data_IF_256628261306
#
_entry.id   IF_256628261306
#
_cell.length_a   1.000
_cell.length_b   1.000
_cell.length_c   1.000
_cell.angle_alpha   90.00
_cell.angle_beta   90.00
_cell.angle_gamma   90.00
#
_symmetry.space_group_name_H-M   'P 1'
#
loop_
_entity.id
_entity.type
_entity.pdbx_description
1 polymer ?
#
# COMPACT_ATOMS: atom_id res chain seq x y z
N UNK A 1 4.28 -14.69 15.07
CA UNK A 1 5.25 -13.85 13.85
C UNK A 1 4.55 -12.50 13.53
N UNK A 2 4.89 -11.52 14.33
CA UNK A 2 3.34 -9.98 13.92
C UNK A 2 3.92 -9.49 12.80
N UNK A 3 3.52 -9.55 11.97
CA UNK A 3 3.07 -8.72 10.67
C UNK A 3 2.33 -7.66 11.21
N UNK A 4 3.45 -6.69 10.83
CA UNK A 4 3.75 -5.42 11.69
C UNK A 4 2.70 -4.30 10.18
N UNK A 5 1.20 -4.82 10.25
CA UNK A 5 0.17 -4.63 9.09
C UNK A 5 -0.57 -3.66 9.81
N UNK A 6 -0.37 -3.17 11.09
CA UNK A 6 -1.96 -2.42 12.26
C UNK A 6 -1.17 -1.84 13.06
N UNK A 7 0.44 -1.73 13.14
CA UNK A 7 1.43 -1.58 14.08
C UNK A 7 1.20 0.45 14.51
N UNK A 8 0.97 0.84 13.33
CA UNK A 8 0.26 2.49 14.15
C UNK A 8 -1.34 3.10 13.61
N UNK A 9 -1.94 1.72 13.63
CA UNK A 9 -3.53 2.33 13.60
C UNK A 9 -4.56 2.15 14.74
N UNK A 10 -3.24 2.75 15.86
CA UNK A 10 -3.64 3.24 17.21
C UNK A 10 -3.50 4.51 17.75
N UNK A 11 -2.53 5.18 16.90
CA UNK A 11 -2.65 6.64 17.04
C UNK A 11 -3.50 7.68 16.84
N UNK A 12 -3.92 8.21 17.67
CA UNK A 12 -4.96 9.25 17.65
C UNK A 12 -4.57 10.67 16.78
N UNK A 13 -4.50 10.90 15.27
CA UNK A 13 -4.87 11.82 14.84
C UNK A 13 -6.28 12.20 13.80
N UNK A 14 -6.22 14.07 13.64
CA UNK A 14 -7.44 13.80 13.01
C UNK A 14 -7.63 12.97 11.45
N UNK A 15 -6.70 12.13 10.77
CA UNK A 15 -6.82 11.48 10.10
C UNK A 15 -7.64 10.48 10.19
N UNK A 16 -6.80 9.77 11.85
CA UNK A 16 -7.33 8.33 12.07
C UNK A 16 -9.11 8.75 12.31
N UNK A 17 -9.47 9.28 12.72
CA UNK A 17 -10.84 9.40 12.87
C UNK A 17 -11.81 9.47 11.85
N UNK A 18 -11.06 10.21 10.67
CA UNK A 18 -12.08 9.99 9.32
C UNK A 18 -12.22 8.38 8.87
N UNK A 19 -13.72 9.02 8.88
CA UNK A 19 -14.29 7.41 8.53
C UNK A 19 -13.37 6.61 7.08
N UNK A 20 -12.99 5.21 7.66
CA UNK A 20 -12.06 4.80 6.29
C UNK A 20 -12.65 4.82 4.94
N UNK A 21 -14.17 4.93 4.68
CA UNK A 21 -14.79 4.65 3.16
C UNK A 21 -14.12 6.13 2.15
N UNK A 22 -14.63 6.59 3.24
CA UNK A 22 -14.18 8.32 2.31
C UNK A 22 -13.01 8.73 2.46
N UNK A 23 -12.05 8.48 3.56
CA UNK A 23 -10.71 8.58 3.23
C UNK A 23 -9.87 7.58 2.35
N UNK A 24 -9.79 6.34 1.65
CA UNK A 24 -9.86 5.85 0.78
C UNK A 24 -10.21 6.30 -0.51
N UNK A 25 -11.01 6.49 -0.55
CA UNK A 25 -11.53 7.56 -2.08
C UNK A 25 -11.27 8.42 -2.23
N UNK A 26 -10.97 9.73 -1.27
CA UNK A 26 -10.08 11.14 -1.10
C UNK A 26 -8.81 10.72 -1.32
N UNK A 27 -7.89 9.97 -0.62
CA UNK A 27 -6.69 9.69 -1.03
C UNK A 27 -5.64 8.75 -2.30
N UNK A 28 -6.92 7.74 -2.23
CA UNK A 28 -6.62 7.44 -3.57
C UNK A 28 -6.89 8.32 -4.91
N UNK A 29 -8.03 9.39 -4.85
CA UNK A 29 -7.89 10.09 -5.86
C UNK A 29 -6.94 10.89 -5.84
N UNK A 30 -6.95 11.60 -4.73
CA UNK A 30 -5.34 12.40 -4.89
C UNK A 30 -4.22 11.64 -5.14
N UNK A 31 -3.86 10.48 -5.50
CA UNK A 31 -2.63 9.72 -5.43
C UNK A 31 -2.51 9.53 -7.01
N UNK A 32 -4.13 9.43 -7.40
CA UNK A 32 -4.28 9.57 -9.02
C UNK A 32 -4.14 10.68 -9.86
N UNK A 33 -4.67 11.48 -9.10
CA UNK A 33 -4.52 12.96 -9.65
C UNK A 33 -2.73 13.18 -9.57
N UNK A 34 -1.93 13.28 -8.91
CA UNK A 34 -0.80 12.91 -8.58
C UNK A 34 0.48 12.65 -9.54
N UNK A 35 -0.37 11.51 -10.32
CA UNK A 35 0.14 10.15 -11.39
C UNK A 35 -0.04 10.85 -12.59
N UNK A 36 -0.92 12.17 -12.41
CA UNK A 36 -1.51 12.40 -13.86
C UNK A 36 -0.65 13.89 -14.07
N UNK A 37 -0.15 14.93 -12.92
CA UNK A 37 0.81 15.56 -13.31
C UNK A 37 2.40 15.45 -13.93
N UNK A 38 2.54 15.84 -14.97
CA UNK A 38 3.72 16.07 -15.90
C UNK A 38 4.43 17.22 -15.95
N UNK A 39 3.93 18.31 -15.63
CA UNK A 39 4.50 19.86 -15.60
C UNK A 39 5.48 19.94 -14.02
N UNK A 40 6.54 20.17 -13.99
CA UNK A 40 7.54 20.51 -13.02
C UNK A 40 7.17 21.91 -12.30
N UNK A 41 6.29 22.74 -12.83
CA UNK A 41 5.99 23.72 -11.97
C UNK A 41 4.82 23.43 -10.67
N UNK A 42 4.27 22.29 -10.69
CA UNK A 42 3.17 21.35 -9.97
C UNK A 42 3.94 20.72 -8.62
N UNK A 43 5.44 20.51 -9.07
CA UNK A 43 6.01 19.75 -8.04
C UNK A 43 5.77 20.23 -6.49
N UNK A 44 6.23 21.44 -6.40
CA UNK A 44 6.75 22.21 -5.20
C UNK A 44 5.21 22.11 -4.41
N UNK A 45 4.01 22.58 -5.35
CA UNK A 45 2.36 22.08 -4.56
C UNK A 45 2.22 20.64 -4.00
N UNK A 46 2.45 20.02 -5.10
CA UNK A 46 2.40 18.27 -4.42
C UNK A 46 2.89 18.10 -3.18
N UNK A 47 4.45 18.50 -3.45
CA UNK A 47 5.26 17.88 -1.81
C UNK A 47 4.77 18.15 -0.88
N UNK A 48 4.09 19.99 -0.89
CA UNK A 48 3.99 20.60 0.31
C UNK A 48 2.63 19.77 0.69
N UNK A 49 1.90 19.38 -0.15
CA UNK A 49 0.41 18.85 0.25
C UNK A 49 0.94 17.26 0.90
N UNK A 50 1.79 16.97 0.12
CA UNK A 50 2.14 15.61 0.93
C UNK A 50 2.55 15.34 2.26
N UNK A 51 3.58 16.61 2.04
CA UNK A 51 4.65 17.02 3.92
C UNK A 51 3.23 17.37 4.96
N UNK A 52 1.79 18.21 4.18
CA UNK A 52 1.12 18.69 5.08
C UNK A 52 0.21 17.39 5.67
N UNK A 53 0.09 16.59 4.39
CA UNK A 53 -1.02 15.81 5.03
C UNK A 53 -0.24 14.40 5.80
N UNK A 54 1.18 14.07 5.39
CA UNK A 54 1.83 13.23 6.28
C UNK A 54 1.80 13.78 7.86
N UNK A 55 2.30 15.25 8.45
CA UNK A 55 2.46 15.85 9.15
C UNK A 55 1.15 15.80 9.86
N UNK A 56 -0.08 15.91 9.76
CA UNK A 56 -1.53 15.52 9.97
C UNK A 56 -1.52 14.10 10.54
N UNK A 57 -1.22 13.32 9.75
CA UNK A 57 -1.04 11.72 10.24
C UNK A 57 -0.27 11.30 11.74
N UNK A 58 0.65 12.36 11.94
CA UNK A 58 1.37 12.06 13.18
C UNK A 58 2.37 10.74 13.04
N UNK A 59 2.37 10.21 11.77
CA UNK A 59 3.18 9.07 11.49
C UNK A 59 4.62 9.33 11.73
N UNK A 60 5.35 8.57 12.74
CA UNK A 60 6.91 8.66 12.75
C UNK A 60 7.70 8.27 11.70
N UNK A 61 8.90 9.74 11.90
CA UNK A 61 9.80 9.61 10.55
C UNK A 61 10.04 8.05 10.30
N UNK A 62 10.27 7.49 11.10
CA UNK A 62 11.22 6.03 11.04
C UNK A 62 10.38 5.51 10.24
N UNK A 63 8.84 4.99 10.43
CA UNK A 63 8.19 4.35 9.63
C UNK A 63 8.70 4.76 8.35
N UNK A 64 8.35 6.08 7.83
CA UNK A 64 8.51 6.60 6.25
C UNK A 64 9.90 6.21 5.75
N UNK A 65 11.10 6.19 6.35
CA UNK A 65 12.43 6.07 6.06
C UNK A 65 12.39 4.31 6.11
N UNK A 66 12.22 3.50 6.72
CA UNK A 66 12.16 2.15 6.74
C UNK A 66 11.41 1.83 5.80
N UNK A 67 9.98 2.62 5.27
CA UNK A 67 9.11 1.70 4.19
C UNK A 67 9.38 2.28 2.99
N UNK A 68 10.22 3.59 2.84
CA UNK A 68 10.68 3.91 1.86
C UNK A 68 12.48 3.32 1.43
N UNK A 69 13.31 2.28 1.50
CA UNK A 69 14.57 2.22 1.60
C UNK A 69 14.17 1.26 0.64
N UNK A 70 13.78 0.09 0.49
CA UNK A 70 13.24 -0.64 -0.15
C UNK A 70 12.57 -0.02 -1.55
N UNK A 71 11.91 0.59 -1.66
CA UNK A 71 11.02 1.38 -3.05
C UNK A 71 12.44 2.54 -3.84
N UNK A 72 13.56 2.96 -2.64
CA UNK A 72 13.63 4.10 -2.51
C UNK A 72 15.19 3.32 -3.60
N UNK A 73 15.58 2.20 -3.33
CA UNK A 73 16.72 1.43 -3.98
C UNK A 73 16.31 1.46 -5.82
N UNK A 74 14.85 1.26 -5.84
CA UNK A 74 14.35 1.50 -7.57
C UNK A 74 14.42 2.39 -7.77
N UNK A 75 14.32 3.59 -7.14
CA UNK A 75 14.24 4.93 -7.88
C UNK A 75 15.40 5.71 -7.60
N UNK A 76 16.60 4.90 -6.94
CA UNK A 76 17.74 4.94 -6.97
C UNK A 76 18.66 5.05 -8.51
N UNK A 77 18.25 3.22 -8.50
CA UNK A 77 18.74 2.90 -10.15
C UNK A 77 18.08 4.04 -11.06
N UNK A 78 16.90 3.93 -11.14
CA UNK A 78 16.38 4.74 -12.16
C UNK A 78 16.94 6.38 -11.62
N UNK A 79 17.62 7.13 -11.00
CA UNK A 79 18.24 8.08 -11.00
C UNK A 79 19.53 7.88 -11.38
N UNK A 80 20.25 6.89 -11.58
CA UNK A 80 21.57 6.95 -12.02
C UNK A 80 21.43 7.00 -13.57
N UNK A 81 19.99 6.12 -14.29
CA UNK A 81 20.03 5.78 -15.92
C UNK A 81 19.17 6.51 -16.56
N UNK A 82 18.64 7.69 -16.21
CA UNK A 82 17.44 8.58 -16.45
C UNK A 82 18.18 9.54 -17.14
N UNK A 83 19.51 10.50 -16.15
CA UNK A 83 20.14 11.41 -17.03
C UNK A 83 21.06 11.36 -18.43
N UNK A 84 21.03 9.88 -18.49
CA UNK A 84 22.15 9.29 -19.38
C UNK A 84 21.23 9.12 -20.45
N UNK A 85 19.99 8.73 -20.58
CA UNK A 85 19.29 7.90 -21.58
C UNK A 85 18.30 9.30 -22.17
N UNK A 86 17.41 9.99 -21.33
CA UNK A 86 16.36 10.81 -21.75
C UNK A 86 17.05 12.20 -22.28
N UNK A 87 16.51 13.06 -23.29
CA UNK A 87 17.09 14.41 -23.43
C UNK A 87 17.76 14.82 -24.87
N UNK A 88 17.64 15.88 -25.46
CA UNK A 88 18.65 15.98 -26.61
C UNK A 88 19.46 17.07 -26.46
N UNK A 89 19.58 17.96 -25.23
CA UNK A 89 20.17 19.04 -24.92
C UNK A 89 21.61 18.54 -23.89
N UNK A 90 22.62 19.01 -23.97
CA UNK A 90 23.77 18.55 -23.15
C UNK A 90 24.31 19.68 -22.45
N UNK A 91 24.07 19.21 -20.83
CA UNK A 91 24.41 20.01 -19.85
C UNK A 91 26.29 19.82 -19.66
N UNK A 92 26.53 18.40 -19.43
CA UNK A 92 27.24 18.11 -19.12
C UNK A 92 28.47 17.05 -20.09
N UNK A 93 29.84 17.06 -20.17
CA UNK A 93 30.11 15.61 -21.16
C UNK A 93 31.68 15.06 -19.98
N UNK A 94 30.99 14.37 -19.18
CA UNK A 94 31.94 13.42 -19.06
C UNK A 94 32.47 11.99 -19.52
N UNK A 95 33.27 12.75 -20.63
CA UNK A 95 33.89 11.22 -21.30
C UNK A 95 33.26 10.54 -22.39
N UNK A 96 32.69 9.46 -22.03
CA UNK A 96 31.73 8.80 -23.26
C UNK A 96 30.10 9.57 -22.46
N UNK A 97 30.17 9.57 -21.64
CA UNK A 97 28.70 9.91 -20.56
C UNK A 97 28.15 11.27 -21.07
N UNK A 98 27.12 11.50 -20.71
CA UNK A 98 26.89 12.49 -21.51
C UNK A 98 25.09 13.28 -20.41
N UNK A 99 25.24 13.96 -19.88
CA UNK A 99 23.98 14.39 -18.83
C UNK A 99 23.50 15.41 -19.49
N UNK A 100 22.39 14.91 -19.65
CA UNK A 100 21.25 15.62 -19.97
C UNK A 100 20.45 16.59 -19.23
N UNK A 101 19.82 17.72 -19.72
CA UNK A 101 19.36 18.85 -19.11
C UNK A 101 17.93 18.31 -18.51
N UNK A 102 17.49 17.62 -19.81
CA UNK A 102 16.11 17.06 -19.70
C UNK A 102 15.58 15.81 -18.53
N UNK A 103 16.78 15.36 -19.02
CA UNK A 103 16.67 13.59 -17.85
C UNK A 103 16.82 14.59 -16.75
N UNK A 104 17.60 15.40 -16.39
CA UNK A 104 17.29 15.78 -14.75
C UNK A 104 16.10 16.29 -14.33
N UNK A 105 15.58 17.00 -15.25
CA UNK A 105 14.01 17.32 -14.60
C UNK A 105 13.44 16.59 -15.05
N UNK A 106 13.15 15.39 -16.22
CA UNK A 106 12.43 14.39 -15.54
C UNK A 106 12.50 13.34 -14.52
N UNK A 107 14.35 13.44 -14.20
CA UNK A 107 14.12 12.76 -12.82
C UNK A 107 13.66 13.08 -11.30
N UNK A 108 13.85 14.82 -11.33
CA UNK A 108 13.14 15.78 -10.35
C UNK A 108 11.61 15.19 -10.32
N UNK A 109 11.08 16.03 -11.30
CA UNK A 109 9.52 15.06 -11.89
C UNK A 109 9.05 13.41 -11.36
N UNK A 110 10.02 12.09 -11.65
CA UNK A 110 9.36 10.72 -11.69
C UNK A 110 9.95 10.91 -9.79
N UNK A 111 11.05 11.10 -9.52
CA UNK A 111 11.43 11.14 -7.99
C UNK A 111 10.39 11.80 -6.69
N UNK A 112 10.06 13.07 -7.49
CA UNK A 112 8.99 14.11 -6.68
C UNK A 112 7.55 13.26 -6.61
N UNK A 113 7.12 12.31 -7.82
CA UNK A 113 5.79 11.76 -7.76
C UNK A 113 5.77 10.45 -6.71
N UNK A 114 7.20 9.83 -6.54
CA UNK A 114 7.33 8.41 -6.44
C UNK A 114 7.19 8.23 -4.89
N UNK A 115 7.77 10.07 -4.70
CA UNK A 115 7.85 9.82 -2.99
C UNK A 115 6.23 10.40 -2.59
N UNK A 116 5.73 10.86 -3.61
CA UNK A 116 4.70 11.75 -2.80
C UNK A 116 3.81 10.58 -2.73
N UNK A 117 3.84 10.16 -4.09
CA UNK A 117 2.84 9.03 -4.28
C UNK A 117 2.56 8.00 -3.05
N UNK A 118 4.04 6.75 -2.97
CA UNK A 118 4.35 6.39 -1.46
C UNK A 118 3.96 6.88 -0.53
N UNK A 119 4.34 7.96 -0.37
CA UNK A 119 3.95 8.45 1.03
C UNK A 119 2.33 8.91 1.71
N UNK A 120 1.67 9.49 0.78
CA UNK A 120 0.45 9.22 0.62
C UNK A 120 0.27 7.82 1.04
N UNK A 121 0.15 6.78 -0.23
CA UNK A 121 -0.20 5.12 0.67
C UNK A 121 -0.33 4.61 1.95
N UNK A 122 1.20 5.10 2.59
CA UNK A 122 1.78 4.89 3.50
C UNK A 122 0.77 5.57 4.99
N UNK A 123 0.12 7.15 4.97
CA UNK A 123 -0.80 7.38 5.37
C UNK A 123 -1.91 7.14 4.87
N UNK A 124 -2.65 6.82 4.34
CA UNK A 124 -3.52 5.65 4.06
C UNK A 124 -3.65 4.46 4.74
N UNK A 125 -2.52 3.70 4.40
CA UNK A 125 -2.44 2.22 5.16
C UNK A 125 -1.79 2.55 6.54
N UNK A 126 -0.93 3.00 6.91
CA UNK A 126 -0.68 3.32 8.08
C UNK A 126 -1.62 4.05 9.34
N UNK A 127 -2.82 4.64 8.91
CA UNK A 127 -3.75 5.49 9.59
C UNK A 127 -5.21 4.67 10.01
N UNK A 128 -5.22 3.57 8.62
CA UNK A 128 -6.11 2.86 8.98
C UNK A 128 -6.12 1.48 9.03
N UNK A 129 -6.59 0.61 9.93
CA UNK A 129 -6.44 -0.91 10.13
C UNK A 129 -7.09 -1.64 8.86
N UNK A 130 -6.24 -2.66 8.39
CA UNK A 130 -6.70 -3.24 7.51
C UNK A 130 -8.13 -3.76 7.37
N UNK A 131 -8.39 -4.16 8.36
CA UNK A 131 -9.69 -4.73 8.59
C UNK A 131 -10.94 -3.41 7.95
N UNK A 132 -10.66 -2.41 8.56
CA UNK A 132 -11.33 -1.23 8.11
C UNK A 132 -11.73 -0.99 6.97
N UNK A 133 -10.07 -0.68 5.92
CA UNK A 133 -9.96 -0.83 4.49
C UNK A 133 -10.79 -1.97 3.54
N UNK A 134 -10.87 -3.26 4.47
CA UNK A 134 -11.98 -3.83 3.53
C UNK A 134 -13.29 -3.79 3.89
N UNK A 135 -13.84 -3.26 5.26
CA UNK A 135 -15.19 -3.28 5.42
C UNK A 135 -15.88 -1.70 4.57
N UNK A 136 -14.44 -0.31 4.35
CA UNK A 136 -14.97 0.37 3.40
C UNK A 136 -14.75 0.26 1.72
N UNK A 137 -14.42 -1.05 1.33
CA UNK A 137 -14.50 -1.61 -0.37
C UNK A 137 -15.80 -2.16 -0.12
N UNK A 138 -16.08 -3.11 0.58
CA UNK A 138 -17.55 -3.36 0.80
C UNK A 138 -18.59 -2.44 0.82
N UNK A 139 -18.47 -1.23 1.68
CA UNK A 139 -19.73 -0.55 1.14
C UNK A 139 -19.08 0.50 -0.10
N UNK A 140 -18.50 0.46 -0.64
CA UNK A 140 -18.29 0.69 -2.11
C UNK A 140 -18.48 -0.04 -2.75
N UNK A 141 -18.88 -1.26 -3.14
CA UNK A 141 -19.27 -2.01 -3.63
C UNK A 141 -18.73 -3.56 -4.04
N UNK A 142 -17.74 -4.06 -3.17
CA UNK A 142 -16.73 -4.93 -3.24
C UNK A 142 -18.16 -6.09 -2.52
N UNK A 143 -18.20 -7.32 -3.75
CA UNK A 143 -18.62 -8.39 -3.65
C UNK A 143 -18.34 -8.86 -1.97
N UNK A 144 -19.79 -9.19 -1.49
CA UNK A 144 -19.46 -9.63 -0.19
C UNK A 144 -18.78 -11.10 0.33
N UNK A 145 -18.88 -11.76 -0.91
CA UNK A 145 -17.95 -13.00 -0.98
C UNK A 145 -16.56 -12.46 -0.54
N UNK A 146 -16.10 -12.20 -1.86
CA UNK A 146 -14.79 -11.59 -1.68
C UNK A 146 -14.17 -10.50 -0.22
N UNK A 147 -15.13 -9.91 0.49
CA UNK A 147 -14.55 -8.74 1.31
C UNK A 147 -14.00 -9.97 2.93
N UNK A 148 -15.23 -11.25 2.63
CA UNK A 148 -15.33 -11.91 3.65
C UNK A 148 -14.41 -12.93 3.71
N UNK A 149 -13.77 -13.19 2.40
CA UNK A 149 -12.87 -14.37 2.22
C UNK A 149 -11.30 -13.09 2.43
N UNK A 150 -11.42 -11.93 2.18
CA UNK A 150 -10.14 -11.25 2.32
C UNK A 150 -10.07 -11.16 3.82
N UNK A 151 -11.29 -11.17 5.50
CA UNK A 151 -11.16 -10.99 6.66
C UNK A 151 -10.84 -12.12 7.14
N UNK A 152 -11.57 -13.45 6.32
CA UNK A 152 -10.74 -14.90 6.75
C UNK A 152 -9.45 -14.87 6.15
N UNK A 153 -8.92 -14.77 5.16
CA UNK A 153 -7.32 -14.84 5.25
C UNK A 153 -6.21 -14.24 5.89
N UNK A 154 -6.84 -13.17 6.13
CA UNK A 154 -6.71 -12.05 7.52
C UNK A 154 -6.05 -13.01 8.46
N UNK A 155 -6.97 -13.33 8.92
CA UNK A 155 -7.10 -14.17 10.32
C UNK A 155 -6.42 -15.91 9.87
N UNK A 156 -6.36 -16.06 9.23
CA UNK A 156 -5.86 -17.23 8.98
C UNK A 156 -3.70 -17.63 8.60
N UNK A 157 -3.62 -16.03 7.85
CA UNK A 157 -2.28 -15.80 7.55
C UNK A 157 -1.70 -15.96 9.03
N UNK A 158 -2.39 -15.23 10.01
CA UNK A 158 -1.82 -15.38 11.43
C UNK A 158 -1.78 -16.77 12.20
N UNK A 159 -2.35 -17.52 11.77
CA UNK A 159 -2.82 -18.83 12.23
C UNK A 159 -1.69 -19.88 11.97
N UNK A 160 -1.82 -20.03 10.69
CA UNK A 160 -0.89 -20.60 9.30
C UNK A 160 0.48 -20.30 9.89
N UNK A 161 0.98 -19.12 10.12
CA UNK A 161 1.85 -18.46 10.80
C UNK A 161 2.29 -19.15 11.90
N UNK A 162 1.46 -18.92 12.85
CA UNK A 162 2.14 -19.61 14.12
C UNK A 162 2.48 -21.62 13.99
N UNK A 163 1.49 -21.80 13.50
CA UNK A 163 1.58 -23.65 13.11
C UNK A 163 2.73 -23.48 12.39
N UNK A 164 3.01 -22.60 11.75
CA UNK A 164 4.29 -22.61 10.65
C UNK A 164 5.71 -23.01 11.33
N UNK A 165 5.57 -21.68 12.65
CA UNK A 165 6.78 -21.52 13.64
C UNK A 165 6.80 -22.70 14.24
N UNK A 166 5.82 -23.24 15.30
CA UNK A 166 5.36 -24.36 15.83
C UNK A 166 6.09 -25.79 15.08
N UNK A 167 6.00 -25.81 14.37
CA UNK A 167 6.40 -27.20 13.36
C UNK A 167 8.20 -26.79 12.85
N UNK A 168 8.41 -25.32 12.92
CA UNK A 168 10.13 -25.43 12.22
C UNK A 168 10.13 -25.18 13.97
N UNK A 169 10.26 -24.95 14.95
CA UNK A 169 10.89 -25.28 16.62
C UNK A 169 10.68 -26.78 16.42
N UNK A 170 9.76 -27.58 15.86
CA UNK A 170 9.74 -29.17 16.00
C UNK A 170 10.59 -29.30 15.44
N UNK A 171 10.96 -29.18 14.57
CA UNK A 171 12.09 -29.84 13.53
C UNK A 171 13.60 -29.28 14.05
N UNK A 172 13.75 -28.30 14.59
CA UNK A 172 14.90 -27.88 15.14
C UNK A 172 15.25 -28.60 16.08
N UNK A 173 13.99 -28.92 17.24
CA UNK A 173 14.31 -29.94 18.22
C UNK A 173 14.79 -31.51 18.18
N UNK A 174 14.39 -31.84 16.64
CA UNK A 174 15.09 -33.22 15.88
C UNK A 174 15.95 -32.74 15.20
N UNK A 175 16.76 -31.94 15.81
CA UNK A 175 18.53 -31.89 14.78
C UNK A 175 18.09 -31.33 13.60
N UNK A 176 17.29 -31.30 12.73
CA UNK A 176 16.78 -30.21 11.69
C UNK A 176 17.95 -28.99 11.75
N UNK A 177 18.64 -28.50 11.11
CA UNK A 177 19.54 -27.28 10.53
C UNK A 177 20.04 -27.07 9.53
N UNK A 178 19.02 -26.14 9.34
CA UNK A 178 18.91 -25.56 7.71
C UNK A 178 20.45 -25.07 7.18
N UNK A 179 21.48 -25.38 7.58
CA UNK A 179 22.80 -24.99 7.35
C UNK A 179 23.17 -24.64 5.97
N UNK A 180 22.79 -25.20 4.91
CA UNK A 180 22.91 -25.31 3.62
C UNK A 180 21.67 -25.76 2.52
N UNK A 181 21.51 -24.66 1.65
CA UNK A 181 20.63 -25.67 0.89
C UNK A 181 21.11 -26.75 -0.30
N UNK A 182 20.95 -27.72 0.22
CA UNK A 182 21.05 -29.25 -0.15
C UNK A 182 19.68 -29.81 -0.51
N UNK A 183 19.84 -30.38 -1.09
CA UNK A 183 18.60 -31.65 -1.81
C UNK A 183 17.78 -32.38 -0.44
N UNK A 184 18.75 -32.38 0.52
CA UNK A 184 17.99 -32.95 1.97
C UNK A 184 17.16 -32.19 2.50
N UNK A 185 17.53 -30.74 2.61
CA UNK A 185 17.14 -29.54 3.21
C UNK A 185 15.57 -29.23 2.40
N UNK A 186 16.10 -29.51 1.19
CA UNK A 186 14.50 -28.82 -0.10
C UNK A 186 13.91 -29.94 0.23
N UNK A 187 14.08 -31.42 0.36
CA UNK A 187 13.29 -32.24 0.40
C UNK A 187 12.26 -32.13 2.15
N UNK A 188 12.95 -31.23 2.46
CA UNK A 188 12.26 -31.37 4.19
C UNK A 188 11.50 -29.97 4.13
N UNK A 189 11.92 -29.08 3.63
CA UNK A 189 11.38 -28.33 3.29
C UNK A 189 9.77 -28.19 2.48
N UNK A 190 9.83 -29.27 1.31
CA UNK A 190 8.60 -29.28 0.73
C UNK A 190 8.17 -30.29 1.46
N UNK A 191 8.72 -31.03 2.37
CA UNK A 191 7.30 -31.96 3.03
C UNK A 191 6.92 -31.01 4.12
N UNK A 192 7.52 -30.28 4.46
CA UNK A 192 6.99 -29.06 5.64
C UNK A 192 5.93 -27.90 4.72
N UNK A 193 6.51 -27.77 3.90
CA UNK A 193 5.03 -26.84 3.03
C UNK A 193 3.73 -27.85 2.29
N UNK A 194 4.08 -28.75 1.93
CA UNK A 194 3.06 -29.92 1.87
C UNK A 194 2.30 -30.17 2.82
N UNK A 195 2.82 -30.58 4.07
CA UNK A 195 1.92 -30.58 5.19
C UNK A 195 1.16 -29.51 5.83
N UNK A 196 1.48 -28.01 5.57
CA UNK A 196 1.26 -26.78 5.98
C UNK A 196 -0.37 -26.89 5.13
N UNK A 197 0.26 -27.09 3.93
CA UNK A 197 -1.00 -27.53 2.57
C UNK A 197 -2.27 -27.94 2.92
N UNK A 198 -2.07 -29.18 3.25
CA UNK A 198 -2.87 -30.22 3.51
C UNK A 198 -3.95 -29.95 5.01
N UNK A 199 -2.88 -29.24 5.32
CA UNK A 199 -3.73 -28.93 7.10
C UNK A 199 -4.72 -27.55 7.05
N UNK A 200 -4.15 -26.77 6.07
CA UNK A 200 -4.83 -25.54 5.78
C UNK A 200 -6.25 -25.84 4.67
N UNK A 201 -6.00 -26.93 3.56
CA UNK A 201 -7.57 -26.91 3.07
C UNK A 201 -8.44 -28.20 3.87
N UNK A 202 -7.98 -28.99 5.00
CA UNK A 202 -8.76 -29.68 5.92
C UNK A 202 -9.36 -28.45 6.71
N UNK A 203 -8.74 -27.35 6.91
CA UNK A 203 -9.22 -26.35 7.93
C UNK A 203 -9.92 -25.75 7.45
N UNK A 204 -10.06 -25.19 6.06
CA UNK A 204 -10.83 -24.31 5.11
C UNK A 204 -12.25 -25.12 5.07
N UNK A 205 -12.28 -26.80 4.81
CA UNK A 205 -13.14 -27.39 4.77
C UNK A 205 -13.98 -27.25 5.98
N UNK A 206 -13.32 -27.39 7.37
CA UNK A 206 -14.12 -27.46 8.61
C UNK A 206 -14.67 -26.30 8.64
N UNK A 207 -13.97 -25.03 8.20
CA UNK A 207 -14.53 -24.03 8.73
C UNK A 207 -15.83 -23.40 7.59
N UNK A 208 -15.72 -23.99 6.29
CA UNK A 208 -17.19 -23.47 5.46
C UNK A 208 -17.99 -24.05 5.97
N UNK A 209 -17.92 -25.66 6.73
CA UNK A 209 -19.03 -26.67 6.80
C UNK A 209 -19.24 -25.89 7.80
N UNK A 210 -18.66 -25.28 8.83
CA UNK A 210 -19.40 -24.67 10.35
C UNK A 210 -19.75 -22.91 9.86
N UNK A 211 -19.21 -22.97 8.60
CA UNK A 211 -20.14 -21.27 8.29
C UNK A 211 -21.88 -21.87 7.41
N UNK A 212 -21.32 -22.85 6.80
CA UNK A 212 -22.85 -23.43 6.06
C UNK A 212 -23.90 -23.22 7.11
N UNK A 213 -23.85 -24.19 8.19
CA UNK A 213 -24.54 -24.44 9.65
C UNK A 213 -24.95 -23.52 10.17
N UNK A 214 -24.41 -21.85 9.87
CA UNK A 214 -24.96 -20.95 10.77
C UNK A 214 -25.41 -19.77 9.65
N UNK A 215 -26.13 -20.63 8.16
CA UNK A 215 -26.84 -19.63 7.47
C UNK A 215 -25.59 -18.82 6.48
N UNK A 216 -24.46 -19.25 6.60
CA UNK A 216 -23.72 -18.35 5.02
C UNK A 216 -23.83 -18.49 4.26
N UNK A 217 -24.32 -17.30 3.32
CA UNK A 217 -24.77 -17.62 1.75
C UNK A 217 -26.29 -17.01 2.02
N UNK A 218 -27.09 -16.75 2.98
CA UNK A 218 -28.59 -16.37 3.01
C UNK A 218 -28.38 -15.07 3.10
N UNK A 219 -29.44 -14.07 2.68
CA UNK A 219 -29.52 -12.82 2.08
C UNK A 219 -29.54 -11.89 3.90
N UNK A 220 -28.43 -11.99 4.29
CA UNK A 220 -28.45 -10.70 5.58
C UNK A 220 -28.73 -10.05 5.63
N UNK A 221 -29.44 -8.95 6.55
CA UNK A 221 -29.77 -7.54 6.09
C UNK A 221 -28.47 -6.50 6.25
N UNK A 222 -28.13 -6.33 5.18
CA UNK A 222 -27.17 -5.28 5.36
C UNK A 222 -26.81 -4.73 6.88
N UNK A 223 -25.67 -5.02 7.13
CA UNK A 223 -25.11 -4.31 8.85
C UNK A 223 -25.41 -2.94 8.73
N UNK A 224 -25.96 -2.67 9.65
CA UNK A 224 -25.75 -1.09 9.58
C UNK A 224 -24.95 -0.34 9.39
N UNK A 225 -24.96 0.50 8.24
CA UNK A 225 -23.46 1.33 7.66
C UNK A 225 -23.62 2.53 9.25
N UNK A 226 -22.17 2.45 9.47
CA UNK A 226 -21.69 3.21 10.56
C UNK A 226 -22.40 5.43 9.68
N UNK A 227 -23.16 5.61 10.84
CA UNK A 227 -23.70 6.92 9.95
C UNK A 227 -22.56 7.93 9.53
N UNK A 228 -22.38 8.41 8.58
CA UNK A 228 -21.43 8.73 7.87
C UNK A 228 -21.52 10.72 8.82
N UNK A 229 -20.96 10.92 9.45
CA UNK A 229 -20.52 12.21 9.92
C UNK A 229 -20.37 13.06 8.32
N UNK A 230 -21.20 14.60 9.04
CA UNK A 230 -20.94 15.97 8.22
C UNK A 230 -19.42 16.14 7.52
N UNK A 231 -18.81 15.95 8.98
CA UNK A 231 -17.96 16.73 8.96
C UNK A 231 -16.54 15.44 7.64
N UNK A 232 -16.90 14.22 7.49
CA UNK A 232 -16.61 13.53 6.75
C UNK A 232 -16.79 13.20 5.68
N UNK A 233 -17.71 13.76 5.31
CA UNK A 233 -18.26 14.27 3.67
C UNK A 233 -17.35 15.35 3.29
N UNK A 234 -17.35 16.44 4.07
CA UNK A 234 -16.79 17.94 3.43
C UNK A 234 -15.02 17.82 3.58
N UNK A 235 -14.41 16.80 4.56
CA UNK A 235 -13.29 16.07 3.80
C UNK A 235 -13.13 15.40 2.79
N UNK A 236 -13.96 14.41 2.43
CA UNK A 236 -13.76 13.99 0.89
C UNK A 236 -14.25 14.74 -0.10
N UNK A 237 -15.30 15.94 -0.19
CA UNK A 237 -15.15 17.20 -1.16
C UNK A 237 -13.95 17.90 -1.36
N UNK A 238 -13.13 18.21 -0.10
CA UNK A 238 -11.94 19.02 0.07
C UNK A 238 -10.76 18.39 -0.90
N UNK A 239 -10.95 16.92 -0.72
CA UNK A 239 -9.61 16.17 -1.03
C UNK A 239 -10.05 16.01 -2.44
N UNK A 240 -11.30 15.55 -3.29
CA UNK A 240 -11.47 15.81 -4.50
C UNK A 240 -11.57 16.80 -5.28
N UNK A 241 -11.92 18.29 -4.61
CA UNK A 241 -11.53 19.40 -5.00
C UNK A 241 -10.17 19.54 -5.22
N UNK A 242 -9.37 19.07 -4.43
CA UNK A 242 -8.29 19.49 -4.51
C UNK A 242 -7.35 18.22 -5.30
N UNK A 243 -8.03 17.57 -5.52
CA UNK A 243 -7.81 16.00 -6.68
C UNK A 243 -7.89 16.81 -8.30
N UNK A 244 -9.22 17.37 -8.53
CA UNK A 244 -9.73 17.90 -9.40
C UNK A 244 -8.74 19.33 -10.26
N UNK A 245 -8.47 20.17 -8.70
CA UNK A 245 -7.75 21.36 -9.56
C UNK A 245 -6.40 20.72 -9.58
N UNK A 246 -5.65 19.84 -9.39
CA UNK A 246 -4.47 19.16 -9.83
C UNK A 246 -4.54 19.05 -11.43
N UNK A 247 -5.56 18.03 -11.60
CA UNK A 247 -5.89 17.77 -13.06
C UNK A 247 -6.29 18.80 -13.67
N UNK A 248 -7.20 19.99 -13.35
CA UNK A 248 -7.53 20.73 -14.34
C UNK A 248 -6.14 21.91 -13.78
N UNK A 249 -5.25 21.83 -13.48
CA UNK A 249 -4.15 22.88 -13.45
C UNK A 249 -3.38 22.24 -14.85
N UNK A 250 -3.04 20.73 -14.68
CA UNK A 250 -2.19 20.47 -15.09
C UNK A 250 -2.75 20.59 -16.88
N UNK A 251 -4.06 20.52 -17.18
CA UNK A 251 -4.25 20.66 -18.76
C UNK A 251 -4.51 21.63 -19.11
N UNK A 252 -4.74 22.27 -17.80
CA UNK A 252 -4.62 24.53 -18.98
C UNK A 252 -2.59 24.72 -18.62
N UNK A 253 -1.78 24.11 -18.18
CA UNK A 253 -0.75 24.44 -18.27
C UNK A 253 -0.04 23.35 -19.80
N UNK A 254 -0.67 22.19 -20.24
CA UNK A 254 -0.81 21.72 -21.43
C UNK A 254 -0.67 22.35 -22.34
N UNK A 255 -1.96 22.93 -22.07
CA UNK A 255 -3.26 23.56 -23.08
C UNK A 255 -2.29 25.45 -23.47
N UNK A 256 -1.11 25.88 -23.04
CA UNK A 256 -0.34 26.88 -22.85
C UNK A 256 0.52 26.67 -23.54
N UNK A 257 1.32 25.37 -23.33
CA UNK A 257 2.64 24.78 -23.92
C UNK A 257 2.66 24.19 -25.61
N UNK A 258 1.90 24.28 -26.03
CA UNK A 258 1.21 24.01 -27.51
C UNK A 258 0.78 25.19 -28.44
#
# INVERSE_FOLDING_TARGET
>A
MKLGLDEYGHLDSLLHQWEPKYKLVGLMGLILAFSFVQDPRLLPAMLAITLALYALSRLPLSFLIARLRYPGFFLLMVAILLPFLSGSTVLLRIGPLTVRQEGCLDLLLIASKFVSILTLSLVLFGTAPFLDIIKAMRSLGLPFVLADMTLLTYRYIYEIGDDLERMQTAMGLRGFQARYLGGRVLRVLASLAGSVLVRSYERSERVYKAMVLRGYGQPTRPSEEPRSRFGDLAWLFAFLLLAAGFIAAEIVLRQGQG
#
